data_IF_029920181707
#
_entry.id   IF_029920181707
#
_cell.length_a   1.000
_cell.length_b   1.000
_cell.length_c   1.000
_cell.angle_alpha   90.00
_cell.angle_beta   90.00
_cell.angle_gamma   90.00
#
_symmetry.space_group_name_H-M   'P 1'
#
loop_
_entity.id
_entity.type
_entity.pdbx_description
1 polymer ?
#
# COMPACT_ATOMS: atom_id res chain seq x y z
N UNK A 1 31.06 -19.73 14.38
CA UNK A 1 29.90 -20.31 13.71
C UNK A 1 28.77 -19.74 14.04
N UNK A 2 28.32 -20.29 15.22
CA UNK A 2 26.49 -20.29 15.33
C UNK A 2 26.74 -18.50 15.99
N UNK A 3 27.21 -17.64 16.04
CA UNK A 3 27.03 -16.68 16.45
C UNK A 3 26.73 -15.53 14.86
N UNK A 4 27.11 -16.35 13.63
CA UNK A 4 27.19 -15.80 12.38
C UNK A 4 25.71 -15.90 11.70
N UNK A 5 25.54 -17.26 12.03
CA UNK A 5 24.08 -18.23 11.95
C UNK A 5 23.23 -17.31 12.50
N UNK A 6 23.07 -16.89 13.47
CA UNK A 6 22.22 -16.52 14.43
C UNK A 6 21.99 -15.00 13.51
N UNK A 7 22.77 -14.09 13.28
CA UNK A 7 23.08 -12.68 12.72
C UNK A 7 22.39 -12.97 11.43
N UNK A 8 22.51 -13.72 10.50
CA UNK A 8 21.70 -14.55 9.23
C UNK A 8 20.19 -14.72 9.67
N UNK A 9 19.72 -15.27 10.07
CA UNK A 9 18.28 -15.60 10.83
C UNK A 9 17.52 -14.43 11.46
N UNK A 10 18.24 -13.50 12.19
CA UNK A 10 17.84 -12.07 12.71
C UNK A 10 17.81 -11.22 11.28
N UNK A 11 18.82 -10.75 10.38
CA UNK A 11 18.49 -10.17 9.07
C UNK A 11 17.36 -10.63 8.81
N UNK A 12 17.40 -11.73 7.96
CA UNK A 12 16.41 -12.24 7.57
C UNK A 12 14.61 -12.23 8.12
N UNK A 13 14.62 -12.36 9.08
CA UNK A 13 13.63 -12.33 9.81
C UNK A 13 13.06 -10.29 9.74
N UNK A 14 14.16 -9.68 10.32
CA UNK A 14 13.85 -7.89 9.63
C UNK A 14 13.45 -7.46 8.47
N UNK A 15 14.68 -7.73 7.52
CA UNK A 15 14.01 -8.02 6.20
C UNK A 15 12.77 -8.39 5.46
N UNK A 16 12.17 -9.48 5.95
CA UNK A 16 11.23 -10.20 5.94
C UNK A 16 9.59 -9.17 6.31
N UNK A 17 10.35 -9.12 7.67
CA UNK A 17 8.92 -8.00 8.10
C UNK A 17 9.36 -6.27 7.54
N UNK A 18 10.20 -6.25 7.18
CA UNK A 18 10.37 -4.64 6.62
C UNK A 18 9.31 -4.84 5.07
N UNK A 19 9.60 -5.82 4.39
CA UNK A 19 8.76 -6.62 3.10
C UNK A 19 7.11 -6.32 3.42
N UNK A 20 7.29 -6.81 4.55
CA UNK A 20 5.49 -6.92 4.52
C UNK A 20 4.85 -5.68 5.40
N UNK A 21 5.91 -4.93 6.11
CA UNK A 21 5.38 -3.73 6.20
C UNK A 21 4.73 -2.67 4.56
N UNK A 22 6.08 -2.84 3.87
CA UNK A 22 5.86 -2.48 2.81
C UNK A 22 4.70 -2.56 1.88
N UNK A 23 4.31 -3.67 2.27
CA UNK A 23 3.27 -4.70 1.25
C UNK A 23 1.91 -4.08 1.88
N UNK A 24 1.70 -3.80 3.00
CA UNK A 24 0.65 -3.21 3.87
C UNK A 24 0.65 -1.69 3.64
N UNK A 25 1.85 -0.84 3.43
CA UNK A 25 1.97 0.27 2.69
C UNK A 25 1.36 0.66 2.07
N UNK A 26 2.12 -0.05 0.73
CA UNK A 26 1.59 -0.06 -1.02
C UNK A 26 -0.07 -0.08 -0.80
N UNK A 27 -0.11 -1.34 -0.20
CA UNK A 27 -2.02 -2.07 -0.30
C UNK A 27 -3.00 -1.78 0.15
N UNK A 28 -2.68 -1.12 1.81
CA UNK A 28 -3.79 -0.48 2.32
C UNK A 28 -4.11 0.66 2.05
N UNK A 29 -5.42 1.20 2.50
CA UNK A 29 -6.03 2.99 2.18
C UNK A 29 -5.39 3.76 3.03
N UNK A 30 -5.50 4.66 2.14
CA UNK A 30 -4.71 6.25 2.67
C UNK A 30 -5.74 7.08 2.33
N UNK A 31 -5.54 8.47 2.83
CA UNK A 31 -6.43 9.44 3.04
C UNK A 31 -6.33 10.60 2.33
N UNK A 32 -6.46 11.48 1.42
CA UNK A 32 -6.21 12.79 1.10
C UNK A 32 -7.42 13.70 1.10
N UNK A 33 -6.90 14.98 1.86
CA UNK A 33 -8.01 15.85 1.41
C UNK A 33 -7.22 16.76 0.26
N UNK A 34 -8.15 16.74 -1.31
CA UNK A 34 -8.02 17.52 -1.90
C UNK A 34 -9.10 17.97 -2.63
N UNK A 35 -9.10 18.95 -3.56
CA UNK A 35 -9.98 19.46 -4.53
C UNK A 35 -9.71 18.63 -6.34
N UNK A 36 -11.07 18.12 -6.33
CA UNK A 36 -11.11 17.54 -7.99
C UNK A 36 -11.03 18.52 -8.64
N UNK A 37 -10.13 18.90 -9.89
CA UNK A 37 -10.30 19.89 -11.03
C UNK A 37 -10.35 18.96 -12.34
N UNK A 38 -10.41 17.92 -12.48
CA UNK A 38 -11.19 17.01 -13.67
C UNK A 38 -10.71 15.71 -13.59
N UNK A 39 -10.82 15.30 -14.89
CA UNK A 39 -10.28 14.13 -15.18
C UNK A 39 -10.87 12.71 -16.63
N UNK A 40 -10.37 12.13 -17.33
CA UNK A 40 -10.25 12.06 -18.41
C UNK A 40 -9.90 10.51 -17.95
N UNK A 41 -10.05 10.01 -19.50
CA UNK A 41 -10.53 8.15 -19.85
C UNK A 41 -9.38 7.75 -20.58
N UNK A 42 -8.25 6.81 -20.29
CA UNK A 42 -7.45 6.41 -21.33
C UNK A 42 -7.37 5.05 -21.48
N UNK A 43 -7.45 4.56 -22.50
CA UNK A 43 -7.45 3.06 -22.99
C UNK A 43 -5.72 2.36 -22.79
N UNK A 44 -5.48 1.00 -21.80
CA UNK A 44 -4.31 0.77 -21.56
C UNK A 44 -4.46 -0.65 -21.75
N UNK A 45 -3.28 -1.18 -22.21
CA UNK A 45 -2.61 -2.63 -22.07
C UNK A 45 -1.55 -2.94 -20.68
N UNK A 46 -0.77 -4.32 -21.01
CA UNK A 46 -0.03 -4.39 -20.71
C UNK A 46 1.21 -3.75 -20.23
N UNK A 47 1.24 -2.78 -21.51
CA UNK A 47 2.83 -1.70 -21.16
C UNK A 47 2.22 -0.52 -21.36
N UNK A 48 1.25 -0.47 -21.09
CA UNK A 48 1.13 0.93 -20.39
C UNK A 48 -0.45 1.95 -21.48
N UNK A 49 -0.71 3.04 -21.72
CA UNK A 49 -0.82 3.53 -22.56
C UNK A 49 -1.19 3.52 -23.97
N UNK A 50 -2.21 3.35 -24.54
CA UNK A 50 -2.01 2.90 -26.00
C UNK A 50 -1.92 4.41 -26.49
N UNK A 51 -0.81 4.83 -27.26
CA UNK A 51 -0.52 5.70 -27.75
C UNK A 51 0.37 5.29 -29.44
N UNK A 52 0.44 5.91 -30.44
CA UNK A 52 1.31 6.06 -31.25
C UNK A 52 3.06 4.99 -31.03
N UNK A 53 3.37 5.45 -30.16
CA UNK A 53 4.68 4.67 -29.77
C UNK A 53 4.49 3.03 -28.69
N UNK A 54 3.04 2.77 -28.27
CA UNK A 54 2.76 2.06 -27.86
C UNK A 54 1.46 1.45 -28.35
N UNK A 55 1.33 1.03 -29.83
CA UNK A 55 0.06 -0.03 -30.38
C UNK A 55 -0.38 -0.54 -29.63
N UNK A 56 -2.03 -1.37 -29.34
CA UNK A 56 -2.08 -2.06 -28.75
C UNK A 56 -1.61 -3.50 -28.62
N UNK A 57 -1.63 -4.09 -27.94
CA UNK A 57 -0.62 -5.50 -27.57
C UNK A 57 -1.74 -6.43 -26.53
N UNK A 58 -2.68 -6.84 -26.74
CA UNK A 58 -3.54 -7.87 -26.21
C UNK A 58 -4.95 -7.17 -25.53
N UNK A 59 -5.26 -7.73 -24.50
CA UNK A 59 -6.20 -7.65 -23.50
C UNK A 59 -6.12 -5.63 -23.38
N UNK A 60 -7.09 -4.73 -23.27
CA UNK A 60 -7.50 -3.46 -23.30
C UNK A 60 -8.50 -3.18 -22.33
N UNK A 61 -8.07 -2.23 -21.38
CA UNK A 61 -8.88 -1.67 -20.44
C UNK A 61 -8.87 -0.09 -20.43
N UNK A 62 -9.80 0.00 -19.69
CA UNK A 62 -10.42 1.69 -19.34
C UNK A 62 -9.94 2.37 -18.35
N UNK A 63 -9.32 3.19 -18.43
CA UNK A 63 -8.53 3.47 -17.58
C UNK A 63 -8.96 5.19 -16.90
N UNK A 64 -9.54 5.45 -15.84
CA UNK A 64 -10.18 6.45 -15.79
C UNK A 64 -8.98 7.17 -14.53
N UNK A 65 -8.32 8.54 -15.34
CA UNK A 65 -7.39 9.31 -14.33
C UNK A 65 -8.41 10.85 -13.56
N UNK A 66 -8.42 10.49 -12.42
CA UNK A 66 -8.98 11.98 -11.65
C UNK A 66 -7.60 12.90 -11.19
N UNK A 67 -7.75 13.94 -11.76
CA UNK A 67 -7.21 15.04 -11.26
C UNK A 67 -7.44 15.87 -10.16
N UNK A 68 -6.60 16.04 -9.24
CA UNK A 68 -6.73 16.99 -8.17
C UNK A 68 -5.62 17.64 -7.87
N UNK A 69 -5.57 18.59 -7.05
CA UNK A 69 -5.03 19.53 -6.46
C UNK A 69 -5.21 19.87 -4.81
N UNK A 70 -3.84 19.62 -3.94
CA UNK A 70 -3.63 19.56 -2.40
C UNK A 70 -4.74 20.40 -2.04
N UNK A 71 -5.75 20.25 -1.11
CA UNK A 71 -6.55 21.48 -0.27
C UNK A 71 -6.02 22.16 0.54
N UNK A 72 -4.58 22.15 1.10
CA UNK A 72 -3.93 23.21 1.75
C UNK A 72 -2.72 23.84 0.93
N UNK A 73 -2.32 23.23 -0.53
CA UNK A 73 -1.68 23.54 -1.39
C UNK A 73 -2.11 23.42 -2.65
N UNK A 74 -2.72 24.27 -3.28
CA UNK A 74 -2.85 24.56 -4.67
C UNK A 74 -1.52 23.93 -5.37
N UNK A 75 -0.57 24.27 -5.45
CA UNK A 75 1.01 24.13 -6.60
C UNK A 75 1.23 22.49 -6.00
N UNK A 76 0.55 21.58 -5.29
CA UNK A 76 0.69 20.12 -5.49
C UNK A 76 -0.66 19.59 -6.02
N UNK A 77 -0.23 19.23 -7.53
CA UNK A 77 -1.33 18.75 -8.00
C UNK A 77 -0.98 16.94 -8.26
N UNK A 78 -1.94 16.86 -8.27
CA UNK A 78 -1.78 15.04 -8.31
C UNK A 78 -2.79 14.45 -9.30
N UNK A 79 -2.22 13.43 -10.16
CA UNK A 79 -3.00 12.43 -11.13
C UNK A 79 -3.28 11.17 -10.02
N UNK A 80 -4.72 10.37 -9.91
CA UNK A 80 -5.05 9.46 -9.67
C UNK A 80 -5.11 8.53 -10.51
N UNK A 81 -5.39 7.61 -10.35
CA UNK A 81 -5.74 5.89 -11.68
C UNK A 81 -7.28 5.64 -10.64
N UNK A 82 -8.11 5.44 -11.51
CA UNK A 82 -9.87 4.72 -11.02
C UNK A 82 -9.35 3.81 -11.66
N UNK A 83 -9.60 2.51 -11.58
CA UNK A 83 -9.89 0.94 -12.11
C UNK A 83 -10.24 0.21 -10.92
N UNK A 84 -10.94 -0.52 -11.76
CA UNK A 84 -11.65 -1.63 -10.44
C UNK A 84 -10.40 -2.74 -10.43
N UNK A 85 -10.38 -3.06 -9.13
CA UNK A 85 -9.56 -3.74 -8.36
C UNK A 85 -10.09 -5.42 -8.94
N UNK A 86 -11.16 -5.12 -9.38
CA UNK A 86 -12.18 -7.09 -9.10
C UNK A 86 -11.71 -8.06 -8.34
N UNK A 87 -11.23 -8.71 -8.92
CA UNK A 87 -11.02 -10.00 -8.29
C UNK A 87 -9.29 -10.25 -8.15
N UNK A 88 -8.18 -8.81 -8.17
CA UNK A 88 -7.52 -8.82 -8.31
C UNK A 88 -6.87 -7.94 -6.92
N UNK A 89 -5.13 -8.04 -6.52
CA UNK A 89 -5.09 -8.01 -5.45
C UNK A 89 -4.44 -6.08 -5.52
N UNK A 90 -4.77 -5.22 -4.60
CA UNK A 90 -5.25 -5.58 -3.55
C UNK A 90 -6.99 -6.31 -3.44
N UNK A 91 -7.67 -6.72 -2.63
CA UNK A 91 -8.82 -7.53 -2.85
C UNK A 91 -9.73 -7.02 -2.16
N UNK A 92 -9.97 -5.44 -2.96
CA UNK A 92 -11.21 -4.49 -2.62
C UNK A 92 -12.42 -4.49 -3.12
N UNK A 93 -12.64 -6.07 -4.00
CA UNK A 93 -14.20 -5.98 -4.88
C UNK A 93 -14.21 -4.63 -5.28
N UNK A 94 -13.63 -3.94 -6.20
CA UNK A 94 -14.27 -2.93 -6.73
C UNK A 94 -14.62 -2.85 -8.21
N UNK A 95 -16.06 -2.70 -8.57
CA UNK A 95 -16.11 -3.03 -9.82
C UNK A 95 -16.99 -1.28 -10.20
N UNK A 96 -17.26 -0.63 -9.52
CA UNK A 96 -17.84 0.68 -9.98
C UNK A 96 -16.66 2.29 -10.00
N UNK A 97 -15.64 1.80 -10.76
CA UNK A 97 -14.90 2.89 -11.88
C UNK A 97 -15.51 4.11 -12.20
N UNK A 98 -16.32 3.28 -12.84
CA UNK A 98 -17.19 4.70 -13.74
C UNK A 98 -17.84 5.43 -12.60
N UNK A 99 -18.61 5.18 -11.83
CA UNK A 99 -19.63 5.79 -11.00
C UNK A 99 -18.51 6.56 -10.15
N UNK A 100 -17.76 6.40 -9.64
CA UNK A 100 -16.99 7.36 -8.81
C UNK A 100 -16.15 8.51 -9.67
N UNK A 101 -15.90 7.89 -11.02
CA UNK A 101 -15.41 8.85 -12.07
C UNK A 101 -16.58 9.95 -12.53
N UNK A 102 -17.75 9.58 -12.36
CA UNK A 102 -18.88 10.32 -12.72
C UNK A 102 -19.13 11.20 -10.71
N UNK A 103 -19.03 10.74 -10.08
CA UNK A 103 -18.69 11.54 -8.89
C UNK A 103 -17.98 12.76 -8.77
N UNK A 104 -16.75 12.38 -9.18
CA UNK A 104 -15.35 13.07 -9.49
C UNK A 104 -15.47 14.51 -10.41
N UNK A 105 -16.14 14.25 -11.42
CA UNK A 105 -16.88 14.91 -12.12
C UNK A 105 -17.66 15.56 -12.03
N UNK A 106 -18.52 15.35 -10.95
CA UNK A 106 -19.37 16.62 -10.07
C UNK A 106 -18.54 17.44 -9.10
N UNK A 107 -17.47 16.94 -8.38
CA UNK A 107 -16.84 17.43 -7.89
C UNK A 107 -15.83 18.49 -8.12
N UNK A 108 -15.46 18.23 -9.25
CA UNK A 108 -14.55 18.87 -10.01
C UNK A 108 -15.36 20.52 -10.36
N UNK A 109 -16.39 20.81 -10.77
CA UNK A 109 -17.73 21.86 -10.74
C UNK A 109 -18.37 22.50 -9.28
N UNK A 110 -17.92 21.98 -8.22
CA UNK A 110 -18.68 22.47 -7.12
C UNK A 110 -17.29 22.82 -6.27
N UNK A 111 -15.96 23.24 -6.79
CA UNK A 111 -14.93 23.60 -5.44
C UNK A 111 -14.76 22.99 -4.62
N UNK A 112 -15.78 22.21 -3.88
CA UNK A 112 -15.61 20.93 -2.76
C UNK A 112 -14.34 20.43 -2.28
N UNK A 113 -13.78 20.73 -1.37
CA UNK A 113 -13.12 19.94 -0.41
C UNK A 113 -13.76 18.22 -0.17
N UNK A 114 -13.10 17.21 -1.22
CA UNK A 114 -12.96 16.22 -0.86
C UNK A 114 -12.04 15.41 -0.32
N UNK A 115 -12.48 14.03 0.28
CA UNK A 115 -12.18 13.26 0.78
C UNK A 115 -11.44 11.85 -0.14
N UNK A 116 -10.33 11.66 -1.06
CA UNK A 116 -10.63 10.54 -1.24
C UNK A 116 -9.38 9.16 -1.20
N UNK A 117 -10.00 7.89 -0.57
CA UNK A 117 -9.79 7.26 -0.32
C UNK A 117 -8.61 6.57 -1.35
N UNK A 118 -7.57 6.53 -1.18
CA UNK A 118 -6.69 5.47 -2.36
C UNK A 118 -5.65 4.00 -1.76
N UNK A 119 -5.23 3.96 -2.66
CA UNK A 119 -3.74 3.03 -2.46
C UNK A 119 -2.79 2.61 -3.22
N UNK A 120 -1.83 2.29 -3.04
CA UNK A 120 0.04 2.46 -3.97
C UNK A 120 -0.38 3.86 -4.11
N UNK A 121 1.57 3.64 -4.43
CA UNK A 121 2.17 5.40 -4.62
C UNK A 121 2.45 5.70 -5.82
N UNK A 122 2.83 7.05 -6.10
CA UNK A 122 2.83 7.63 -7.21
C UNK A 122 4.46 7.34 -7.67
N UNK A 123 4.84 7.03 -8.50
CA UNK A 123 6.22 6.45 -8.78
C UNK A 123 6.08 7.16 -10.63
N UNK A 124 6.36 8.60 -10.47
CA UNK A 124 6.49 9.05 -12.28
C UNK A 124 7.12 8.33 -13.36
N UNK A 125 8.92 8.01 -12.72
CA UNK A 125 9.25 7.20 -13.83
C UNK A 125 8.82 6.00 -14.13
N UNK A 126 7.71 5.59 -13.81
CA UNK A 126 7.38 3.96 -13.80
C UNK A 126 5.97 4.28 -14.38
N UNK A 127 5.27 5.58 -14.27
CA UNK A 127 3.79 5.44 -14.98
C UNK A 127 2.79 4.81 -14.26
N UNK A 128 3.40 5.18 -12.68
CA UNK A 128 2.57 4.17 -11.64
C UNK A 128 1.86 5.57 -10.62
N UNK A 129 0.51 5.26 -10.61
CA UNK A 129 -0.45 6.48 -10.00
C UNK A 129 -1.18 5.65 -8.90
N UNK A 130 -1.56 6.11 -8.21
CA UNK A 130 -2.63 5.96 -6.52
C UNK A 130 -3.37 5.64 -7.48
N UNK A 131 -4.18 4.66 -6.65
CA UNK A 131 -5.69 4.50 -6.87
C UNK A 131 -6.94 3.91 -6.21
N UNK A 132 -8.19 5.13 -6.88
CA UNK A 132 -8.85 5.25 -5.77
C UNK A 132 -9.75 4.20 -5.97
N UNK A 133 -10.12 4.62 -4.53
CA UNK A 133 -10.68 3.39 -4.01
C UNK A 133 -12.31 3.92 -3.22
N UNK A 134 -12.50 5.51 -3.29
CA UNK A 134 -14.04 5.94 -3.19
C UNK A 134 -13.45 7.38 -2.33
N UNK A 135 -14.35 8.12 -3.22
CA UNK A 135 -14.09 9.74 -3.12
C UNK A 135 -15.34 10.02 -2.10
N UNK A 136 -15.21 11.20 -0.99
CA UNK A 136 -16.33 11.71 -0.33
C UNK A 136 -16.34 13.06 -0.01
N UNK A 137 -17.24 13.58 0.49
CA UNK A 137 -16.76 15.59 0.46
C UNK A 137 -16.35 15.62 1.84
N UNK A 138 -15.38 16.19 2.07
CA UNK A 138 -14.54 16.41 3.31
C UNK A 138 -15.79 16.92 4.45
N UNK A 139 -16.80 17.26 4.31
CA UNK A 139 -17.51 17.55 5.36
C UNK A 139 -18.07 16.16 6.66
N UNK A 140 -17.44 14.73 5.93
CA UNK A 140 -17.24 13.83 6.99
C UNK A 140 -16.21 13.97 7.52
N UNK A 141 -16.51 13.16 8.76
CA UNK A 141 -15.01 13.49 9.46
C UNK A 141 -13.47 12.72 8.99
N UNK A 142 -12.11 13.07 9.31
CA UNK A 142 -11.22 12.75 8.80
C UNK A 142 -11.03 11.08 9.26
N UNK A 143 -10.96 10.73 8.22
CA UNK A 143 -10.24 9.63 7.66
C UNK A 143 -8.85 8.82 7.69
N UNK A 144 -8.73 8.19 8.87
CA UNK A 144 -7.95 7.31 9.31
C UNK A 144 -7.53 5.79 9.05
N UNK A 145 -5.99 5.19 8.10
CA UNK A 145 -5.75 4.20 8.08
C UNK A 145 -5.70 3.56 9.38
N UNK A 146 -6.74 2.45 10.05
CA UNK A 146 -6.82 2.07 11.53
C UNK A 146 -6.41 0.86 11.25
N UNK A 147 -6.86 0.16 9.45
CA UNK A 147 -6.69 -0.97 8.91
C UNK A 147 -4.77 -1.32 9.40
N UNK A 148 -4.10 -0.80 8.32
CA UNK A 148 -3.04 -0.61 8.65
C UNK A 148 -1.97 -0.32 9.67
N UNK A 149 -2.39 0.69 10.43
CA UNK A 149 -1.81 0.57 12.30
C UNK A 149 -2.39 -0.13 12.89
N UNK A 150 -3.00 -1.20 12.78
CA UNK A 150 -3.54 -2.37 13.02
C UNK A 150 -2.41 -3.31 13.12
N UNK A 151 -2.21 -3.63 11.77
CA UNK A 151 -1.36 -4.23 11.24
C UNK A 151 -0.21 -4.33 11.47
N UNK A 152 0.39 -3.03 11.12
CA UNK A 152 1.96 -2.49 11.49
C UNK A 152 2.00 -3.35 13.46
N UNK A 153 1.33 -3.05 13.90
CA UNK A 153 1.04 -2.96 15.52
C UNK A 153 1.37 -5.07 15.70
N UNK A 154 0.47 -5.11 14.96
CA UNK A 154 0.58 -7.01 14.81
C UNK A 154 2.12 -7.44 14.20
N UNK A 155 2.15 -6.72 12.93
CA UNK A 155 3.74 -7.12 12.46
C UNK A 155 5.29 -7.04 13.31
N UNK A 156 4.84 -5.71 14.16
CA UNK A 156 5.61 -5.50 15.56
C UNK A 156 5.85 -6.84 16.41
N UNK A 157 4.95 -6.73 16.91
CA UNK A 157 4.92 -7.87 17.84
C UNK A 157 5.19 -8.81 17.43
N UNK A 158 4.93 -9.59 16.53
CA UNK A 158 5.40 -10.68 15.46
C UNK A 158 7.19 -10.79 15.45
N UNK A 159 7.47 -9.50 14.45
CA UNK A 159 8.68 -8.97 14.77
C UNK A 159 9.54 -9.70 16.07
N UNK A 160 8.94 -9.18 17.58
CA UNK A 160 9.41 -8.94 18.62
C UNK A 160 9.59 -10.44 19.12
N UNK A 161 8.51 -11.18 18.83
CA UNK A 161 8.38 -12.58 19.26
C UNK A 161 9.24 -13.27 18.39
N UNK A 162 9.44 -13.33 17.28
CA UNK A 162 10.52 -14.21 16.35
C UNK A 162 12.13 -13.94 16.62
N UNK A 163 11.99 -12.93 16.90
CA UNK A 163 13.60 -12.28 17.26
C UNK A 163 14.04 -13.24 18.78
N UNK A 164 12.68 -12.80 19.69
CA UNK A 164 12.65 -13.43 21.25
C UNK A 164 13.12 -15.49 20.74
N UNK A 165 12.42 -15.86 19.90
CA UNK A 165 12.47 -17.46 19.66
C UNK A 165 14.02 -17.85 18.84
N UNK A 166 14.66 -16.94 18.01
CA UNK A 166 15.49 -16.57 17.87
C UNK A 166 16.94 -16.98 18.67
N UNK A 167 17.17 -15.60 19.22
CA UNK A 167 17.59 -15.87 20.60
C UNK A 167 17.34 -16.72 21.24
N UNK A 168 16.69 -17.66 21.84
CA UNK A 168 16.09 -18.40 22.88
C UNK A 168 16.55 -19.49 21.51
N UNK A 169 16.30 -20.17 20.57
CA UNK A 169 17.24 -21.00 19.98
C UNK A 169 18.71 -21.36 19.75
N UNK A 170 19.11 -19.97 20.04
CA UNK A 170 20.62 -19.97 19.87
C UNK A 170 21.46 -19.72 21.01
N UNK A 171 20.80 -20.11 22.33
CA UNK A 171 20.74 -19.84 23.64
C UNK A 171 21.83 -21.47 24.02
N UNK A 172 23.37 -20.44 24.56
CA UNK A 172 23.61 -22.22 24.77
C UNK A 172 22.78 -22.71 26.01
N UNK A 173 22.62 -23.77 25.97
CA UNK A 173 22.47 -25.26 27.03
C UNK A 173 23.33 -25.21 28.41
N UNK A 174 22.97 -24.67 29.26
CA UNK A 174 23.91 -24.38 30.33
C UNK A 174 23.61 -26.18 30.99
N UNK A 175 24.63 -26.98 30.38
CA UNK A 175 24.74 -28.25 31.28
C UNK A 175 24.68 -28.44 32.26
N UNK A 176 24.20 -28.96 33.19
CA UNK A 176 23.90 -28.85 34.91
C UNK A 176 25.06 -29.73 35.16
N UNK A 177 25.70 -28.71 35.84
CA UNK A 177 27.34 -29.45 36.12
C UNK A 177 27.36 -30.04 37.41
N UNK A 178 25.69 -30.16 38.08
CA UNK A 178 25.72 -31.19 39.34
C UNK A 178 25.77 -32.54 38.74
N UNK A 179 25.01 -32.87 37.25
CA UNK A 179 25.36 -34.17 36.98
C UNK A 179 27.21 -35.21 36.86
N UNK A 180 27.47 -34.07 36.70
CA UNK A 180 29.23 -34.14 36.86
C UNK A 180 29.82 -34.35 38.45
N UNK A 181 29.14 -34.08 39.10
CA UNK A 181 29.59 -34.78 40.61
C UNK A 181 29.54 -35.84 41.13
N UNK A 182 28.27 -36.09 40.64
CA UNK A 182 28.17 -37.86 40.94
C UNK A 182 28.21 -39.16 40.46
N UNK A 183 29.00 -38.70 39.55
CA UNK A 183 30.31 -39.61 38.36
C UNK A 183 31.55 -39.32 38.71
N UNK A 184 32.00 -39.32 39.88
CA UNK A 184 33.19 -39.00 40.70
C UNK A 184 33.52 -39.65 42.08
#
# INVERSE_FOLDING_TARGET
>A
MIKFIKRICVSFVVLLHLFLALVVDYSFPHYASVQITGGDVKRMDKDGIIDAKNPADGPVRDVYFIYAKDAQNDQKVMAYRNEDTAWGFPFYFKFNSADIQAMAQGFANSDNNVTIKYYGYRISMLNEFRNVISIKDSGTSTSWPIASYVLYFILFISLVIWIRKINKAFAPKVENLDTKKEAL
#
